data_IF_096174373084
#
_entry.id   IF_096174373084
#
_cell.length_a   1.000
_cell.length_b   1.000
_cell.length_c   1.000
_cell.angle_alpha   90.00
_cell.angle_beta   90.00
_cell.angle_gamma   90.00
#
_symmetry.space_group_name_H-M   'P 1'
#
loop_
_entity.id
_entity.type
_entity.pdbx_description
1 polymer ?
#
# COMPACT_ATOMS: atom_id res chain seq x y z
N UNK A 1 32.79 34.91 27.78
CA UNK A 1 32.49 34.51 26.65
C UNK A 1 32.66 33.35 25.75
N UNK A 2 31.80 32.44 25.14
CA UNK A 2 32.17 31.42 23.94
C UNK A 2 31.31 29.99 24.62
N UNK A 3 30.05 29.92 24.83
CA UNK A 3 29.31 28.67 24.98
C UNK A 3 29.34 28.22 23.47
N UNK A 4 30.25 27.36 23.23
CA UNK A 4 29.90 26.26 21.39
C UNK A 4 29.42 25.44 21.93
N UNK A 5 27.71 25.78 21.58
CA UNK A 5 26.66 25.15 20.59
C UNK A 5 27.00 23.62 20.67
N UNK A 6 26.67 22.54 21.06
CA UNK A 6 26.29 21.13 20.46
C UNK A 6 24.86 20.74 20.17
N UNK A 7 24.68 21.82 18.85
CA UNK A 7 23.42 21.24 18.09
C UNK A 7 23.53 20.70 16.77
N UNK A 8 24.95 19.85 16.73
CA UNK A 8 25.12 19.25 15.72
C UNK A 8 24.88 17.73 16.11
N UNK A 9 24.10 17.02 17.29
CA UNK A 9 23.91 15.73 17.68
C UNK A 9 22.68 15.07 17.44
N UNK A 10 21.40 16.17 16.71
CA UNK A 10 19.82 15.81 16.40
C UNK A 10 19.82 15.33 15.12
N UNK A 11 20.76 15.75 13.92
CA UNK A 11 20.37 15.43 12.69
C UNK A 11 20.85 13.85 11.63
N UNK A 12 21.18 12.90 12.67
CA UNK A 12 21.63 11.76 12.71
C UNK A 12 20.44 10.76 12.81
N UNK A 13 19.13 10.99 12.92
CA UNK A 13 18.11 9.89 13.59
C UNK A 13 17.53 9.95 11.94
N UNK A 14 17.42 10.90 10.90
CA UNK A 14 16.68 10.26 9.13
C UNK A 14 17.27 9.72 8.24
N UNK A 15 18.18 8.78 8.86
CA UNK A 15 18.76 7.60 8.10
C UNK A 15 18.37 6.09 8.10
N UNK A 16 17.52 6.05 8.78
CA UNK A 16 16.72 4.58 8.38
C UNK A 16 16.43 4.59 7.03
N UNK A 17 17.30 4.18 6.13
CA UNK A 17 17.08 3.22 4.85
C UNK A 17 16.34 1.82 5.12
N UNK A 18 14.99 1.69 5.75
CA UNK A 18 13.99 0.54 6.28
C UNK A 18 14.27 0.44 5.05
N UNK A 19 14.74 -0.90 4.39
CA UNK A 19 14.46 -1.52 3.60
C UNK A 19 13.08 -1.98 3.59
N UNK A 20 12.29 -1.53 2.93
CA UNK A 20 10.74 -1.70 2.95
C UNK A 20 10.33 -3.41 2.53
N UNK A 21 9.86 -4.19 3.29
CA UNK A 21 9.63 -5.49 2.90
C UNK A 21 8.08 -5.09 2.69
N UNK A 22 7.72 -5.64 1.50
CA UNK A 22 6.56 -5.26 0.57
C UNK A 22 6.14 -6.77 0.66
N UNK A 23 4.92 -6.55 1.47
CA UNK A 23 3.99 -7.70 1.28
C UNK A 23 3.77 -8.53 0.08
N UNK A 24 3.87 -9.58 -0.25
CA UNK A 24 3.39 -10.33 -1.23
C UNK A 24 2.44 -10.23 -1.66
N UNK A 25 1.74 -10.02 -3.09
CA UNK A 25 0.30 -9.95 -3.09
C UNK A 25 -0.25 -10.75 -2.94
N UNK A 26 -0.33 -11.80 -2.76
CA UNK A 26 -1.37 -12.65 -1.98
C UNK A 26 -1.86 -12.24 -0.70
N UNK A 27 -0.53 -11.88 0.13
CA UNK A 27 -0.76 -11.00 1.52
C UNK A 27 -1.84 -10.15 1.71
N UNK A 28 -1.25 -9.33 0.49
CA UNK A 28 -2.49 -8.33 0.84
C UNK A 28 -3.67 -8.29 0.21
N UNK A 29 -3.80 -9.41 -0.68
CA UNK A 29 -5.34 -9.75 -1.22
C UNK A 29 -6.22 -10.37 -0.01
N UNK A 30 -5.42 -11.42 0.93
CA UNK A 30 -5.55 -11.80 1.90
C UNK A 30 -6.22 -11.12 3.25
N UNK A 31 -5.29 -10.09 3.18
CA UNK A 31 -5.23 -9.02 4.29
C UNK A 31 -5.94 -7.19 4.02
N UNK A 32 -7.37 -7.33 3.71
CA UNK A 32 -7.82 -6.06 2.76
C UNK A 32 -7.32 -4.61 4.01
N UNK A 33 -7.19 -4.98 5.23
CA UNK A 33 -6.71 -3.58 5.61
C UNK A 33 -5.08 -3.18 5.32
N UNK A 34 -4.23 -4.31 5.07
CA UNK A 34 -3.45 -4.10 4.88
C UNK A 34 -3.33 -3.40 3.18
N UNK A 35 -3.62 -4.38 2.76
CA UNK A 35 -3.81 -3.39 1.55
C UNK A 35 -3.97 -1.89 1.19
N UNK A 36 -5.24 -1.27 2.21
CA UNK A 36 -5.75 -0.48 1.94
C UNK A 36 -4.88 0.81 2.55
N UNK A 37 -3.69 0.28 3.67
CA UNK A 37 -3.16 0.95 4.10
C UNK A 37 -1.81 1.39 2.94
N UNK A 38 -0.90 0.35 2.30
CA UNK A 38 -0.03 0.26 1.42
C UNK A 38 -0.56 0.77 0.38
N UNK A 39 -2.01 0.91 -0.50
CA UNK A 39 -2.34 1.82 -1.53
C UNK A 39 -2.00 3.16 -1.44
N UNK A 40 -2.44 3.65 0.10
CA UNK A 40 -2.93 4.67 0.91
C UNK A 40 -1.22 5.29 0.84
N UNK A 41 -0.33 4.56 0.97
CA UNK A 41 1.19 5.11 1.12
C UNK A 41 1.61 4.87 -0.38
N UNK A 42 1.29 4.21 -1.56
CA UNK A 42 1.46 4.82 -2.64
C UNK A 42 0.77 5.71 -3.59
N UNK A 43 -0.82 5.69 -3.07
CA UNK A 43 -1.46 7.14 -3.72
C UNK A 43 -0.64 7.99 -3.09
N UNK A 44 -0.88 8.77 -1.95
CA UNK A 44 -0.93 9.64 -1.65
C UNK A 44 0.19 9.84 -0.36
N UNK A 45 0.52 8.88 0.23
CA UNK A 45 1.77 9.15 1.09
C UNK A 45 3.17 8.54 0.91
N UNK A 46 3.96 8.09 1.83
CA UNK A 46 5.51 8.03 2.54
C UNK A 46 5.80 7.71 0.51
N UNK A 47 5.08 6.77 -0.30
CA UNK A 47 5.86 6.53 -1.32
C UNK A 47 5.52 7.33 -2.86
N UNK A 48 3.88 8.46 -2.34
CA UNK A 48 4.10 9.08 -3.33
C UNK A 48 5.08 10.16 -3.93
N UNK A 49 5.58 10.31 -3.17
CA UNK A 49 7.04 11.40 -3.16
C UNK A 49 8.36 10.45 -3.74
N UNK A 50 8.20 9.14 -3.49
CA UNK A 50 9.35 8.45 -4.02
C UNK A 50 9.71 8.81 -5.76
N UNK A 51 10.92 8.38 -6.14
CA UNK A 51 11.57 8.41 -7.41
C UNK A 51 10.35 7.11 -8.50
N UNK A 52 9.89 7.59 -9.40
CA UNK A 52 8.67 6.79 -10.28
C UNK A 52 9.77 5.34 -9.97
N UNK A 53 10.80 4.76 -10.12
CA UNK A 53 11.37 3.76 -10.32
C UNK A 53 11.66 2.68 -8.54
N UNK A 54 11.45 3.58 -8.23
CA UNK A 54 11.31 3.04 -6.31
C UNK A 54 9.95 2.60 -5.86
N UNK A 55 9.18 3.94 -6.53
CA UNK A 55 7.63 4.10 -5.97
C UNK A 55 7.14 2.24 -6.89
N UNK A 56 7.30 2.41 -8.38
CA UNK A 56 6.90 1.17 -8.86
C UNK A 56 7.69 -0.30 -8.51
N UNK A 57 8.86 -0.26 -7.74
CA UNK A 57 8.99 -1.25 -7.25
C UNK A 57 8.37 -1.88 -5.98
N UNK A 58 7.91 -0.72 -5.19
CA UNK A 58 7.23 -0.67 -3.71
C UNK A 58 5.70 -0.77 -4.01
N UNK A 59 4.98 -0.49 -4.89
CA UNK A 59 3.72 -0.31 -5.38
C UNK A 59 3.47 -1.01 -6.17
N UNK A 60 4.05 -2.07 -6.93
CA UNK A 60 3.69 -2.98 -8.32
C UNK A 60 2.89 -3.93 -7.24
N UNK A 61 2.86 -4.76 -6.65
CA UNK A 61 2.50 -5.95 -5.80
C UNK A 61 1.37 -5.17 -5.19
N UNK A 62 1.39 -4.28 -4.63
CA UNK A 62 0.14 -3.39 -4.02
C UNK A 62 -0.60 -3.11 -5.31
N UNK A 63 -1.04 -2.48 -6.18
CA UNK A 63 -1.44 -2.58 -7.35
C UNK A 63 -2.03 -3.99 -7.81
N UNK A 64 -1.68 -4.75 -8.01
CA UNK A 64 -1.58 -6.24 -8.51
C UNK A 64 -2.65 -7.04 -7.65
N UNK A 65 -2.66 -6.68 -6.17
CA UNK A 65 -2.97 -7.22 -5.11
C UNK A 65 -4.38 -6.11 -5.30
N UNK A 66 -4.66 -4.88 -5.80
CA UNK A 66 -5.99 -4.31 -5.47
C UNK A 66 -6.89 -4.58 -6.70
N UNK A 67 -5.78 -4.27 -7.95
CA UNK A 67 -6.81 -5.23 -9.12
C UNK A 67 -7.24 -6.33 -9.11
N UNK A 68 -6.62 -7.22 -8.43
CA UNK A 68 -7.28 -8.77 -8.26
C UNK A 68 -8.41 -8.76 -6.82
N UNK A 69 -8.18 -7.88 -5.98
CA UNK A 69 -9.55 -7.51 -5.16
C UNK A 69 -10.50 -7.10 -5.75
N UNK A 70 -10.37 -6.17 -6.56
CA UNK A 70 -11.64 -5.81 -7.53
C UNK A 70 -12.30 -6.51 -8.47
N UNK A 71 -11.33 -7.36 -8.91
CA UNK A 71 -11.65 -8.05 -9.83
C UNK A 71 -12.53 -9.17 -9.01
N UNK A 72 -12.84 -10.04 -8.08
CA UNK A 72 -12.92 -10.74 -7.14
C UNK A 72 -14.26 -10.05 -7.01
N UNK A 73 -14.45 -8.90 -6.69
CA UNK A 73 -15.55 -8.09 -5.87
C UNK A 73 -16.60 -7.74 -7.20
N UNK A 74 -15.97 -7.83 -8.47
CA UNK A 74 -16.76 -7.60 -9.64
C UNK A 74 -17.66 -9.21 -9.58
N UNK A 75 -16.67 -10.18 -9.78
CA UNK A 75 -17.17 -11.50 -9.98
C UNK A 75 -18.30 -11.96 -9.05
N UNK A 76 -17.91 -11.53 -7.55
CA UNK A 76 -18.92 -11.57 -6.87
C UNK A 76 -20.56 -10.73 -6.98
N UNK A 77 -20.17 -9.64 -7.64
CA UNK A 77 -21.16 -8.65 -7.43
C UNK A 77 -22.52 -9.45 -8.77
N UNK A 78 -21.71 -9.55 -9.56
CA UNK A 78 -22.56 -10.43 -10.83
C UNK A 78 -23.14 -11.70 -10.06
N UNK A 79 -22.38 -12.69 -9.79
CA UNK A 79 -23.41 -13.92 -8.99
C UNK A 79 -24.27 -13.24 -8.14
N UNK A 80 -24.30 -12.59 -7.56
CA UNK A 80 -25.05 -12.34 -6.41
C UNK A 80 -26.24 -12.03 -7.11
N UNK A 81 -26.24 -10.71 -7.65
CA UNK A 81 -27.17 -10.48 -9.15
C UNK A 81 -27.83 -11.46 -9.66
N UNK A 82 -27.43 -12.53 -10.34
CA UNK A 82 -27.74 -13.66 -10.72
C UNK A 82 -28.75 -14.52 -9.65
N UNK A 83 -28.20 -14.65 -8.40
CA UNK A 83 -29.10 -15.44 -7.67
C UNK A 83 -30.10 -14.45 -6.97
N UNK A 84 -30.00 -13.43 -6.78
CA UNK A 84 -30.84 -12.68 -6.85
C UNK A 84 -32.11 -12.57 -7.62
N UNK A 85 -31.70 -12.73 -8.62
CA UNK A 85 -32.43 -12.72 -9.60
C UNK A 85 -33.55 -14.01 -9.82
N UNK A 86 -33.10 -15.21 -9.75
CA UNK A 86 -33.22 -16.50 -9.73
C UNK A 86 -34.32 -16.90 -8.49
N UNK A 87 -33.87 -15.93 -7.75
CA UNK A 87 -34.99 -16.52 -6.39
C UNK A 87 -36.36 -15.54 -6.52
N UNK A 88 -36.74 -14.75 -7.09
CA UNK A 88 -37.33 -13.17 -7.15
C UNK A 88 -38.48 -14.18 -8.45
N UNK A 89 -38.52 -15.57 -8.74
CA UNK A 89 -39.74 -16.07 -9.44
C UNK A 89 -40.47 -17.11 -8.70
#
# INVERSE_FOLDING_TARGET
MKKIVPLCALLAVCGCQQKVAVPNAQQLVADRALLTEWQRKCDTGEYSQLAATEKADLCATTQEATISVAQIQAGMKDSDFFKANSLRK
#
